data_IF_051268724037
#
_entry.id   IF_051268724037
#
_cell.length_a   1.000
_cell.length_b   1.000
_cell.length_c   1.000
_cell.angle_alpha   90.00
_cell.angle_beta   90.00
_cell.angle_gamma   90.00
#
_symmetry.space_group_name_H-M   'P 1'
#
loop_
_entity.id
_entity.type
_entity.pdbx_description
1 polymer ?
#
# COMPACT_ATOMS: atom_id res chain seq x y z
N UNK A 1 5.12 22.75 -24.11
CA UNK A 1 5.94 23.02 -22.43
C UNK A 1 5.97 22.48 -21.75
N UNK A 2 6.55 21.20 -21.54
CA UNK A 2 5.90 20.32 -20.63
C UNK A 2 6.91 20.76 -19.06
N UNK A 3 5.55 20.75 -18.48
CA UNK A 3 5.98 20.88 -16.79
C UNK A 3 6.48 19.91 -16.55
N UNK A 4 7.66 19.49 -16.07
CA UNK A 4 8.84 18.29 -15.43
C UNK A 4 7.95 18.34 -13.95
N UNK A 5 7.86 17.21 -13.97
CA UNK A 5 7.28 16.64 -12.17
C UNK A 5 8.34 17.27 -10.95
N UNK A 6 7.81 17.56 -10.23
CA UNK A 6 8.90 18.52 -9.15
C UNK A 6 9.52 17.45 -8.65
N UNK A 7 10.65 16.92 -7.24
CA UNK A 7 11.58 15.87 -7.13
C UNK A 7 10.19 15.50 -6.24
N UNK A 8 10.19 14.33 -6.05
CA UNK A 8 9.14 13.65 -5.01
C UNK A 8 10.33 14.00 -3.66
N UNK A 9 9.39 14.20 -2.70
CA UNK A 9 9.85 14.59 -1.40
C UNK A 9 9.69 13.49 -0.51
N UNK A 10 10.74 12.33 -0.65
CA UNK A 10 10.73 11.21 0.29
C UNK A 10 10.93 11.77 1.59
N UNK A 11 10.08 12.48 2.49
CA UNK A 11 10.14 12.54 4.30
C UNK A 11 9.75 10.94 4.79
N UNK A 12 11.41 10.90 5.28
CA UNK A 12 10.96 10.11 6.92
C UNK A 12 10.43 10.36 7.38
N UNK A 13 9.18 9.58 7.99
CA UNK A 13 8.26 9.94 9.41
C UNK A 13 9.43 9.72 9.80
N UNK A 14 9.50 10.26 11.10
CA UNK A 14 10.40 10.09 12.47
C UNK A 14 8.79 9.39 13.31
N UNK A 15 9.36 8.37 13.81
CA UNK A 15 8.56 7.58 14.55
C UNK A 15 8.53 8.34 15.85
N UNK A 16 7.00 8.71 16.35
CA UNK A 16 7.02 9.57 17.95
C UNK A 16 7.39 8.54 19.01
N UNK A 17 7.91 9.20 19.69
CA UNK A 17 8.77 8.11 20.56
C UNK A 17 7.74 7.47 21.97
N UNK A 18 6.55 7.18 21.61
CA UNK A 18 5.63 6.57 22.88
C UNK A 18 4.99 5.37 22.68
N UNK A 19 5.52 4.55 21.79
CA UNK A 19 5.47 3.19 21.46
C UNK A 19 6.50 2.40 21.15
N UNK A 20 7.51 1.93 22.28
CA UNK A 20 8.25 1.26 22.61
C UNK A 20 7.70 -0.52 22.34
N UNK A 21 8.18 -0.84 20.81
CA UNK A 21 7.47 -2.72 20.97
C UNK A 21 9.30 -3.06 21.34
N UNK A 22 9.31 -3.57 22.36
CA UNK A 22 10.42 -4.33 23.01
C UNK A 22 10.78 -5.18 21.84
N UNK A 23 11.58 -5.20 20.82
CA UNK A 23 12.66 -6.01 20.73
C UNK A 23 13.92 -5.80 19.86
N UNK A 24 15.05 -6.13 20.84
CA UNK A 24 16.40 -6.06 20.57
C UNK A 24 16.66 -4.64 19.41
N UNK A 25 17.79 -4.02 20.28
CA UNK A 25 18.58 -2.88 19.26
C UNK A 25 20.24 -4.20 19.38
N UNK A 26 19.98 -3.70 18.22
CA UNK A 26 21.91 -3.84 17.69
C UNK A 26 21.78 -3.71 16.32
N UNK A 27 22.71 -2.62 15.92
CA UNK A 27 23.29 -2.52 14.86
C UNK A 27 22.36 -1.77 13.36
N UNK A 28 21.87 -0.27 13.77
CA UNK A 28 22.97 0.70 13.47
C UNK A 28 23.55 0.43 11.99
N UNK A 29 23.02 -0.25 11.01
CA UNK A 29 23.22 -0.59 9.32
C UNK A 29 22.10 -0.73 8.35
N UNK A 30 20.95 -1.11 9.06
CA UNK A 30 19.79 -1.55 8.66
C UNK A 30 18.92 -1.10 7.80
N UNK A 31 19.56 0.32 6.97
CA UNK A 31 18.57 0.98 5.92
C UNK A 31 18.35 0.88 4.51
N UNK A 32 19.22 -0.36 4.23
CA UNK A 32 18.75 -0.48 2.66
C UNK A 32 17.71 -1.48 2.45
N UNK A 33 18.00 -2.62 3.57
CA UNK A 33 17.07 -4.04 3.11
C UNK A 33 15.45 -4.02 3.72
N UNK A 34 15.07 -3.34 4.67
CA UNK A 34 13.77 -3.24 5.22
C UNK A 34 12.56 -2.65 3.97
N UNK A 35 11.72 -3.40 3.74
CA UNK A 35 11.08 -3.49 2.79
C UNK A 35 9.91 -2.39 2.87
N UNK A 36 9.47 -1.45 2.51
CA UNK A 36 8.84 -0.06 2.84
C UNK A 36 7.45 -0.46 2.76
N UNK A 37 6.49 -0.40 3.93
CA UNK A 37 5.19 -0.60 4.05
C UNK A 37 4.48 -0.01 3.37
N UNK A 38 3.32 -0.55 2.30
CA UNK A 38 2.49 0.40 1.90
C UNK A 38 0.90 0.53 2.08
N UNK A 39 -0.18 1.26 2.68
CA UNK A 39 -0.96 0.93 3.12
C UNK A 39 -2.17 1.57 2.08
N UNK A 40 -2.69 0.47 1.30
CA UNK A 40 -3.63 0.74 -0.05
C UNK A 40 -4.97 0.44 0.83
N UNK A 41 -5.81 1.86 0.75
CA UNK A 41 -7.17 2.06 1.49
C UNK A 41 -7.87 1.64 0.10
N UNK A 42 -8.96 0.82 -0.40
CA UNK A 42 -9.94 0.92 -1.28
C UNK A 42 -11.29 1.20 -0.60
N UNK A 43 -11.90 2.28 -1.28
CA UNK A 43 -13.03 2.60 -0.49
C UNK A 43 -14.43 2.62 -2.01
N UNK A 44 -15.53 1.69 -1.31
CA UNK A 44 -16.69 0.88 -2.67
C UNK A 44 -16.16 0.00 -2.69
N UNK A 45 -14.96 -1.15 -2.69
CA UNK A 45 -14.36 -2.34 -2.59
C UNK A 45 -13.66 -2.31 -3.89
N UNK A 46 -12.77 -3.63 -3.32
CA UNK A 46 -11.77 -4.23 -4.15
C UNK A 46 -12.26 -5.59 -4.67
N UNK A 47 -11.17 -5.57 -6.64
CA UNK A 47 -11.56 -6.89 -6.88
C UNK A 47 -10.72 -7.73 -6.48
N UNK A 48 -10.79 -8.74 -6.91
CA UNK A 48 -9.21 -10.15 -7.00
C UNK A 48 -8.29 -9.46 -8.02
N UNK A 49 -8.43 -8.68 -9.13
CA UNK A 49 -7.87 -8.07 -9.98
C UNK A 49 -6.94 -7.09 -9.22
N UNK A 50 -7.43 -6.58 -8.26
CA UNK A 50 -6.52 -5.34 -8.09
C UNK A 50 -5.53 -5.76 -7.29
N UNK A 51 -5.90 -6.47 -6.37
CA UNK A 51 -5.01 -7.16 -5.26
C UNK A 51 -4.49 -8.57 -5.82
N UNK A 52 -4.08 -8.92 -7.30
CA UNK A 52 -3.26 -9.67 -7.73
C UNK A 52 -2.13 -8.72 -8.74
N UNK A 53 -2.77 -7.47 -9.02
CA UNK A 53 -2.04 -6.56 -9.75
C UNK A 53 -1.01 -5.88 -8.61
N UNK A 54 -1.59 -5.61 -7.58
CA UNK A 54 -0.26 -5.16 -6.13
C UNK A 54 0.76 -6.24 -5.76
N UNK A 55 0.05 -7.58 -5.90
CA UNK A 55 1.29 -8.97 -5.40
C UNK A 55 1.87 -9.21 -6.74
N UNK A 56 1.17 -8.68 -8.01
CA UNK A 56 2.69 -9.03 -8.79
C UNK A 56 3.53 -7.79 -8.91
N UNK A 57 2.98 -6.14 -8.29
CA UNK A 57 3.58 -5.44 -8.12
C UNK A 57 5.21 -5.88 -7.37
N UNK A 58 4.58 -6.16 -6.05
CA UNK A 58 5.63 -6.83 -4.92
C UNK A 58 6.51 -7.63 -4.68
N UNK A 59 6.58 -8.58 -6.07
CA UNK A 59 7.08 -9.70 -6.34
C UNK A 59 8.33 -8.84 -7.23
N UNK A 60 8.37 -7.64 -8.12
CA UNK A 60 9.04 -7.37 -8.85
C UNK A 60 10.35 -7.50 -8.45
N UNK A 61 11.32 -7.88 -9.16
CA UNK A 61 12.72 -7.55 -8.70
C UNK A 61 13.50 -6.40 -7.99
N UNK A 62 12.89 -5.29 -8.55
CA UNK A 62 12.93 -3.83 -7.78
C UNK A 62 12.78 -3.56 -7.14
N UNK A 63 11.24 -3.98 -6.34
CA UNK A 63 9.82 -3.75 -5.65
C UNK A 63 10.33 -4.05 -4.48
N UNK A 64 11.24 -3.48 -3.36
CA UNK A 64 11.65 -3.01 -1.98
C UNK A 64 10.25 -2.25 -0.78
N UNK A 65 9.02 -3.33 -1.76
CA UNK A 65 8.14 -2.77 -0.91
C UNK A 65 6.90 -4.08 -0.56
N UNK A 66 6.09 -3.99 0.82
CA UNK A 66 5.22 -4.36 1.27
C UNK A 66 3.71 -3.86 0.91
N UNK A 67 2.79 -4.57 0.61
CA UNK A 67 2.00 -4.37 0.43
C UNK A 67 0.47 -4.27 1.05
N UNK A 68 0.05 -3.61 2.14
CA UNK A 68 -0.96 -4.09 3.43
C UNK A 68 -2.48 -3.12 2.76
N UNK A 69 -3.09 -4.12 2.14
CA UNK A 69 -4.53 -3.93 1.38
C UNK A 69 -5.73 -4.01 2.94
N UNK A 70 -6.42 -2.90 2.79
CA UNK A 70 -7.91 -2.43 3.56
C UNK A 70 -8.75 -2.02 2.41
N UNK A 71 -9.84 -2.81 2.31
CA UNK A 71 -11.74 -2.66 1.78
C UNK A 71 -12.33 -2.47 2.75
N UNK A 72 -13.31 -1.78 2.09
CA UNK A 72 -14.46 -2.27 2.87
C UNK A 72 -15.15 -3.47 2.30
N UNK A 73 -14.89 -3.89 1.22
CA UNK A 73 -15.75 -4.94 0.55
C UNK A 73 -14.90 -5.47 -0.66
N UNK A 74 -14.87 -7.17 -0.47
CA UNK A 74 -14.42 -7.46 -1.21
C UNK A 74 -15.80 -7.38 -2.36
N UNK A 75 -15.56 -7.05 -3.96
CA UNK A 75 -16.18 -7.52 -4.89
C UNK A 75 -15.62 -7.77 -6.07
N UNK A 76 -17.06 -8.14 -6.78
CA UNK A 76 -16.50 -9.06 -8.59
C UNK A 76 -17.89 -8.10 -9.11
N UNK A 77 -17.62 -8.27 -10.56
CA UNK A 77 -18.13 -7.77 -11.52
C UNK A 77 -19.70 -7.70 -11.43
N UNK A 78 -20.49 -9.15 -10.69
CA UNK A 78 -21.90 -8.79 -10.77
C UNK A 78 -22.20 -7.71 -9.62
N UNK A 79 -21.41 -8.43 -8.39
CA UNK A 79 -21.84 -7.39 -6.79
C UNK A 79 -21.47 -6.09 -7.13
N UNK A 80 -20.58 -5.74 -8.33
CA UNK A 80 -20.63 -4.08 -8.20
C UNK A 80 -21.59 -3.32 -9.26
N UNK A 81 -22.03 -4.61 -10.84
CA UNK A 81 -23.30 -3.94 -11.23
C UNK A 81 -24.24 -4.36 -10.13
N UNK A 82 -24.60 -4.85 -9.67
CA UNK A 82 -26.20 -4.94 -8.27
C UNK A 82 -26.15 -3.97 -7.72
N UNK A 83 -24.83 -2.97 -6.79
CA UNK A 83 -24.54 -1.96 -6.00
C UNK A 83 -25.11 -0.70 -6.91
N UNK A 84 -25.09 -1.20 -8.13
CA UNK A 84 -25.37 0.62 -9.55
C UNK A 84 -27.12 0.07 -9.47
N UNK A 85 -27.00 -1.14 -9.44
CA UNK A 85 -28.66 -1.55 -10.14
C UNK A 85 -30.01 -1.47 -9.07
N UNK A 86 -29.11 -1.39 -7.90
CA UNK A 86 -29.76 -0.87 -6.43
C UNK A 86 -29.81 0.49 -6.74
N UNK A 87 -30.80 1.30 -8.00
CA UNK A 87 -31.68 2.48 -7.92
C UNK A 87 -32.71 2.32 -7.31
N UNK A 88 -32.99 2.20 -6.14
CA UNK A 88 -34.28 2.68 -5.74
C UNK A 88 -34.70 4.39 -5.98
#
# INVERSE_FOLDING_TARGET
>A
MGILPGPTLDQLQTLQPRMVRRNSISSENSSVDNPKIVLVFFIGGCTSHEVSALRSISQQEDSNVEFVILTTKLINGNTFIESILELD
#
